data_IF_058219820187
#
_entry.id   IF_058219820187
#
_cell.length_a   1.000
_cell.length_b   1.000
_cell.length_c   1.000
_cell.angle_alpha   90.00
_cell.angle_beta   90.00
_cell.angle_gamma   90.00
#
_symmetry.space_group_name_H-M   'P 1'
#
loop_
_entity.id
_entity.type
_entity.pdbx_description
1 polymer ?
#
# COMPACT_ATOMS: atom_id res chain seq x y z
N UNK A 1 56.78 3.55 53.65
CA UNK A 1 56.89 4.54 53.19
C UNK A 1 55.70 5.00 52.74
N UNK A 2 55.35 6.64 53.18
CA UNK A 2 55.56 7.74 53.14
C UNK A 2 54.66 8.09 51.66
N UNK A 3 53.40 9.18 51.92
CA UNK A 3 53.03 10.43 52.60
C UNK A 3 51.46 10.17 52.24
N UNK A 4 50.55 10.47 52.67
CA UNK A 4 50.26 11.51 53.68
C UNK A 4 49.96 12.85 54.15
N UNK A 5 48.48 12.84 53.93
CA UNK A 5 47.40 14.61 54.07
C UNK A 5 47.41 14.85 52.86
N UNK A 6 46.53 16.16 53.10
CA UNK A 6 45.29 16.63 53.78
C UNK A 6 43.52 15.73 53.02
N UNK A 7 42.38 16.50 53.63
CA UNK A 7 42.28 17.80 54.42
C UNK A 7 41.55 18.39 53.94
N UNK A 8 40.10 19.12 54.00
CA UNK A 8 38.95 18.50 54.76
C UNK A 8 38.12 19.50 54.53
N UNK A 9 36.87 19.14 55.12
CA UNK A 9 35.32 19.43 55.86
C UNK A 9 34.42 20.65 54.96
N UNK A 10 33.21 20.63 55.60
CA UNK A 10 32.63 21.43 54.98
C UNK A 10 31.29 20.82 54.02
N UNK A 11 30.29 20.08 54.21
CA UNK A 11 29.30 20.45 55.13
C UNK A 11 28.31 21.56 55.61
N UNK A 12 27.44 21.74 54.76
CA UNK A 12 26.02 22.14 55.43
C UNK A 12 24.85 21.73 53.65
N UNK A 13 23.76 21.47 54.19
CA UNK A 13 22.35 21.60 53.43
C UNK A 13 21.90 22.51 52.53
N UNK A 14 20.89 22.71 51.75
CA UNK A 14 20.09 21.30 52.00
C UNK A 14 18.93 21.54 50.26
N UNK A 15 17.62 20.34 50.06
CA UNK A 15 16.72 20.73 49.73
C UNK A 15 16.44 20.63 47.55
N UNK A 16 15.96 20.37 47.38
CA UNK A 16 14.64 19.16 46.94
C UNK A 16 14.05 18.93 46.13
N UNK A 17 14.03 17.82 45.22
CA UNK A 17 13.01 17.40 44.14
C UNK A 17 13.78 16.25 43.23
N UNK A 18 13.60 15.47 42.89
CA UNK A 18 12.08 14.37 42.76
C UNK A 18 11.80 14.85 41.20
N UNK A 19 11.92 13.93 39.95
CA UNK A 19 11.68 12.74 39.83
C UNK A 19 12.29 11.63 38.19
N UNK A 20 11.67 11.11 38.40
CA UNK A 20 11.53 9.69 37.20
C UNK A 20 12.57 9.99 36.08
N UNK A 21 13.59 8.98 35.85
CA UNK A 21 13.94 8.78 34.64
C UNK A 21 13.67 7.24 33.58
N UNK A 22 12.80 7.08 33.06
CA UNK A 22 12.85 6.40 32.05
C UNK A 22 12.83 6.53 30.80
N UNK A 23 12.37 5.54 29.68
CA UNK A 23 13.23 5.38 28.58
C UNK A 23 13.13 6.47 27.17
N UNK A 24 14.14 6.24 26.42
CA UNK A 24 14.21 7.44 25.71
C UNK A 24 13.06 6.62 24.27
N UNK A 25 12.11 7.72 23.65
CA UNK A 25 11.43 7.24 22.95
C UNK A 25 12.36 6.47 21.27
N UNK A 26 12.34 5.56 21.38
CA UNK A 26 12.37 5.42 19.37
C UNK A 26 10.88 5.31 18.76
N UNK A 27 10.22 6.51 18.43
CA UNK A 27 8.63 6.42 17.97
C UNK A 27 8.88 6.60 16.12
N UNK A 28 9.11 6.23 15.25
CA UNK A 28 8.75 5.90 14.04
C UNK A 28 7.79 6.73 13.14
N UNK A 29 8.10 8.12 13.39
CA UNK A 29 6.77 9.00 13.13
C UNK A 29 5.95 8.32 11.77
N UNK A 30 4.75 7.93 12.00
CA UNK A 30 3.66 7.75 10.72
C UNK A 30 3.13 9.26 10.57
N UNK A 31 3.22 9.54 9.65
CA UNK A 31 2.66 10.72 9.13
C UNK A 31 1.20 10.92 8.75
N UNK A 32 0.84 11.40 10.21
CA UNK A 32 -0.49 11.46 10.51
C UNK A 32 -1.35 12.01 9.20
N UNK A 33 -2.23 11.96 8.80
CA UNK A 33 -3.16 12.43 7.33
C UNK A 33 -3.99 13.58 7.90
N UNK A 34 -4.17 13.45 8.90
CA UNK A 34 -4.67 14.89 9.33
C UNK A 34 -3.56 15.90 9.44
N UNK A 35 -2.35 16.05 9.85
CA UNK A 35 -1.45 16.90 10.01
C UNK A 35 -1.30 17.62 8.87
N UNK A 36 -1.23 16.86 7.14
CA UNK A 36 -0.78 17.03 5.51
C UNK A 36 -2.46 17.94 5.74
N UNK A 37 -3.64 18.30 6.07
CA UNK A 37 -4.63 18.97 5.67
C UNK A 37 -4.47 19.98 6.50
N UNK A 38 -3.83 19.94 7.60
CA UNK A 38 -3.96 21.44 8.65
C UNK A 38 -2.92 22.13 7.88
N UNK A 39 -1.91 21.73 8.00
CA UNK A 39 -0.86 23.10 6.45
C UNK A 39 -1.05 23.00 5.73
N UNK A 40 -2.08 22.65 4.88
CA UNK A 40 -2.41 23.14 3.60
C UNK A 40 -3.73 24.10 4.14
N UNK A 41 -4.38 24.15 4.96
CA UNK A 41 -5.60 25.02 5.30
C UNK A 41 -4.85 26.51 6.12
N UNK A 42 -3.56 26.62 6.63
CA UNK A 42 -3.02 27.35 7.23
C UNK A 42 -2.57 28.34 6.06
N UNK A 43 -2.09 27.31 4.73
CA UNK A 43 -1.29 27.71 4.01
C UNK A 43 -1.75 28.74 3.02
N UNK A 44 -3.51 27.96 2.96
CA UNK A 44 -4.26 28.75 2.31
C UNK A 44 -5.00 29.71 2.52
N UNK A 45 -4.81 30.07 4.28
CA UNK A 45 -5.26 31.20 4.50
C UNK A 45 -4.29 32.45 4.61
N UNK A 46 -3.03 31.60 4.44
CA UNK A 46 -1.32 33.13 4.66
C UNK A 46 -1.64 33.61 2.94
N UNK A 47 -2.04 32.45 2.40
CA UNK A 47 -2.13 32.79 0.78
C UNK A 47 -2.89 33.74 0.31
N UNK A 48 -4.34 33.77 1.23
CA UNK A 48 -5.77 34.37 0.93
C UNK A 48 -5.57 36.13 1.00
N UNK A 49 -4.90 36.37 2.66
CA UNK A 49 -4.34 37.10 2.98
C UNK A 49 -3.21 38.00 2.42
N UNK A 50 -2.48 37.64 1.40
CA UNK A 50 -1.58 37.89 0.38
C UNK A 50 -2.13 38.36 -0.99
N UNK A 51 -2.99 37.49 -1.20
CA UNK A 51 -3.98 37.65 -2.47
C UNK A 51 -4.80 38.95 -2.07
N UNK A 52 -5.64 39.14 -1.24
CA UNK A 52 -6.44 40.60 -0.82
C UNK A 52 -4.72 42.06 -0.43
N UNK A 53 -3.82 41.78 0.07
CA UNK A 53 -2.79 42.56 -0.14
C UNK A 53 -2.09 42.79 -1.76
N UNK A 54 -2.19 42.12 -2.52
CA UNK A 54 -1.81 42.09 -4.04
C UNK A 54 -2.88 42.93 -4.65
N UNK A 55 -4.42 42.96 -4.58
CA UNK A 55 -5.09 43.69 -5.33
C UNK A 55 -5.19 44.80 -5.09
N UNK A 56 -4.15 45.45 -4.26
CA UNK A 56 -4.28 47.22 -3.93
C UNK A 56 -3.01 47.92 -4.45
N UNK A 57 -2.03 46.52 -5.09
CA UNK A 57 -1.03 47.32 -6.19
C UNK A 57 -0.73 46.68 -7.29
N UNK A 58 0.61 47.45 -8.53
CA UNK A 58 0.19 47.29 -9.83
C UNK A 58 0.34 46.13 -10.57
N UNK A 59 0.42 46.07 -11.94
CA UNK A 59 0.18 44.73 -12.42
C UNK A 59 1.01 43.44 -12.58
N UNK A 60 2.14 43.61 -11.94
CA UNK A 60 3.29 42.61 -11.79
C UNK A 60 2.98 41.35 -10.72
N UNK A 61 1.96 42.45 -9.46
CA UNK A 61 1.42 41.77 -8.33
C UNK A 61 0.00 40.60 -8.86
N UNK A 62 -0.68 41.59 -9.75
CA UNK A 62 -1.38 40.45 -10.50
C UNK A 62 -1.51 39.29 -11.49
N UNK A 63 0.31 38.97 -11.95
CA UNK A 63 0.57 38.03 -12.75
C UNK A 63 1.02 37.35 -11.47
N UNK A 64 1.94 37.94 -10.59
CA UNK A 64 1.97 36.58 -9.50
C UNK A 64 1.08 35.95 -8.62
N UNK A 65 0.14 36.78 -8.63
CA UNK A 65 -1.18 35.98 -7.57
C UNK A 65 -1.73 35.14 -8.44
N UNK A 66 -1.98 35.13 -10.04
CA UNK A 66 -2.14 33.95 -11.18
C UNK A 66 -1.25 33.46 -11.35
N UNK A 67 0.24 33.28 -11.43
CA UNK A 67 0.67 32.20 -11.27
C UNK A 67 0.89 31.00 -9.58
N UNK A 68 0.72 32.33 -8.88
CA UNK A 68 0.50 31.41 -7.33
C UNK A 68 -0.80 30.45 -7.59
N UNK A 69 -1.92 31.10 -7.73
CA UNK A 69 -3.26 30.49 -8.27
C UNK A 69 -2.91 29.14 -8.86
N UNK A 70 -2.17 28.91 -9.89
CA UNK A 70 -1.92 28.47 -10.71
C UNK A 70 -1.15 27.41 -10.32
N UNK A 71 -0.26 27.48 -9.58
CA UNK A 71 0.65 25.91 -9.05
C UNK A 71 -0.14 25.59 -7.93
N UNK A 72 -1.09 26.48 -6.85
CA UNK A 72 -1.94 25.84 -6.16
C UNK A 72 -3.17 24.62 -6.37
N UNK A 73 -2.98 25.28 -7.81
CA UNK A 73 -4.34 24.21 -8.50
C UNK A 73 -3.80 22.80 -8.61
N UNK A 74 -2.67 22.91 -9.07
CA UNK A 74 -1.78 21.63 -9.47
C UNK A 74 -1.34 21.47 -8.13
N UNK A 75 -1.30 21.85 -7.05
CA UNK A 75 -0.71 21.09 -5.85
C UNK A 75 -1.96 20.13 -5.28
N UNK A 76 -3.07 20.86 -5.37
CA UNK A 76 -4.59 20.15 -5.41
C UNK A 76 -4.81 18.92 -6.23
N UNK A 77 -4.43 18.95 -7.55
CA UNK A 77 -4.58 18.12 -8.23
C UNK A 77 -3.75 16.81 -7.65
N UNK A 78 -2.41 16.96 -7.87
CA UNK A 78 -1.27 16.15 -7.61
C UNK A 78 -1.58 15.14 -6.02
N UNK A 79 -2.08 15.75 -5.20
CA UNK A 79 -2.57 15.32 -3.80
C UNK A 79 -3.98 14.65 -3.84
N UNK A 80 -4.98 14.99 -4.74
CA UNK A 80 -5.87 14.24 -5.24
C UNK A 80 -5.62 12.92 -5.82
N UNK A 81 -4.93 13.12 -6.97
CA UNK A 81 -4.31 11.91 -7.50
C UNK A 81 -3.63 11.24 -6.28
N UNK A 82 -2.68 11.35 -5.73
CA UNK A 82 -1.90 10.54 -4.45
C UNK A 82 -2.70 9.77 -4.29
N UNK A 83 -3.93 10.66 -3.28
CA UNK A 83 -5.06 9.98 -2.66
C UNK A 83 -5.73 8.69 -3.18
N UNK A 84 -6.01 9.13 -4.68
CA UNK A 84 -6.84 7.70 -5.63
C UNK A 84 -5.84 6.91 -5.87
N UNK A 85 -4.85 7.21 -5.96
CA UNK A 85 -3.38 6.41 -6.03
C UNK A 85 -3.05 4.83 -4.64
N UNK A 86 -3.01 5.68 -3.52
CA UNK A 86 -3.30 5.61 -2.25
C UNK A 86 -4.52 4.35 -2.43
N UNK A 87 -5.80 4.59 -2.66
CA UNK A 87 -6.62 3.90 -2.07
C UNK A 87 -6.53 2.41 -3.31
N UNK A 88 -5.96 2.93 -4.94
CA UNK A 88 -5.95 1.89 -5.94
C UNK A 88 -4.73 0.98 -5.48
N UNK A 89 -4.17 1.28 -4.55
CA UNK A 89 -3.03 0.67 -4.23
C UNK A 89 -3.58 -0.56 -2.83
N UNK A 90 -4.16 -0.02 -2.26
CA UNK A 90 -4.70 -0.18 -0.86
C UNK A 90 -5.93 -1.68 -1.10
N UNK A 91 -6.43 -1.29 -2.40
CA UNK A 91 -7.38 -2.85 -3.11
C UNK A 91 -6.58 -3.40 -3.64
N UNK A 92 -5.59 -3.02 -4.23
CA UNK A 92 -4.77 -4.27 -5.14
C UNK A 92 -4.21 -4.90 -4.11
N UNK A 93 -3.76 -4.50 -3.10
CA UNK A 93 -2.79 -5.01 -1.86
C UNK A 93 -4.31 -6.19 -1.37
N UNK A 94 -4.83 -5.93 -1.12
CA UNK A 94 -5.95 -6.59 -0.90
C UNK A 94 -6.64 -7.66 -1.44
N UNK A 95 -6.67 -7.27 -2.69
CA UNK A 95 -7.13 -8.46 -3.37
C UNK A 95 -6.16 -9.25 -3.89
N UNK A 96 -4.39 -9.10 -3.89
CA UNK A 96 -3.53 -10.00 -4.00
C UNK A 96 -3.58 -10.69 -2.66
N UNK A 97 -3.86 -10.24 -1.84
CA UNK A 97 -3.95 -11.04 -0.45
C UNK A 97 -5.12 -11.85 -0.29
N UNK A 98 -6.10 -11.98 -1.03
CA UNK A 98 -7.38 -12.95 -1.02
C UNK A 98 -7.26 -13.56 -1.76
N UNK A 99 -6.65 -13.72 -3.19
CA UNK A 99 -6.23 -14.16 -4.37
C UNK A 99 -5.11 -14.98 -3.93
N UNK A 100 -4.22 -15.05 -3.58
CA UNK A 100 -3.03 -15.64 -2.78
C UNK A 100 -3.47 -16.48 -1.72
N UNK A 101 -4.78 -16.58 -1.31
CA UNK A 101 -5.17 -17.34 0.22
C UNK A 101 -6.01 -18.34 -0.70
N UNK A 102 -7.21 -17.93 -1.44
CA UNK A 102 -7.60 -18.91 -2.85
C UNK A 102 -6.98 -19.81 -3.52
N UNK A 103 -5.83 -19.11 -3.99
CA UNK A 103 -4.63 -19.89 -4.62
C UNK A 103 -3.69 -20.98 -3.97
N UNK A 104 -3.57 -21.10 -2.46
CA UNK A 104 -3.29 -21.30 -1.27
C UNK A 104 -3.92 -22.88 -0.90
N UNK A 105 -5.75 -22.59 -1.21
CA UNK A 105 -6.10 -23.49 -0.87
C UNK A 105 -6.83 -24.32 -2.26
N UNK A 106 -6.87 -23.79 -2.92
CA UNK A 106 -7.39 -24.49 -4.49
C UNK A 106 -5.85 -25.19 -4.46
N UNK A 107 -4.71 -24.92 -4.33
CA UNK A 107 -3.94 -26.14 -4.61
C UNK A 107 -4.19 -27.22 -3.48
N UNK A 108 -4.23 -26.61 -2.16
CA UNK A 108 -4.61 -28.18 -1.66
C UNK A 108 -5.26 -29.23 -2.16
N UNK A 109 -6.37 -28.31 -2.16
CA UNK A 109 -7.81 -29.47 -2.97
C UNK A 109 -7.24 -30.12 -4.07
N UNK A 110 -6.55 -29.42 -5.05
CA UNK A 110 -6.41 -30.05 -5.93
C UNK A 110 -5.06 -31.07 -5.61
N UNK A 111 -3.81 -31.13 -4.57
CA UNK A 111 -2.92 -31.87 -4.43
C UNK A 111 -3.72 -33.25 -3.50
N UNK A 112 -4.70 -33.07 -2.91
CA UNK A 112 -5.96 -33.88 -2.17
C UNK A 112 -6.70 -34.89 -3.08
N UNK A 113 -6.92 -33.89 -4.33
CA UNK A 113 -7.60 -35.01 -5.71
C UNK A 113 -7.26 -35.50 -6.74
N UNK A 114 -5.60 -34.85 -6.68
CA UNK A 114 -4.45 -35.78 -7.23
C UNK A 114 -3.84 -37.20 -6.27
N UNK A 115 -4.20 -37.47 -4.79
CA UNK A 115 -3.77 -38.31 -4.02
C UNK A 115 -4.65 -39.43 -4.02
N UNK A 116 -6.13 -39.11 -3.93
CA UNK A 116 -7.11 -39.97 -4.28
C UNK A 116 -7.21 -40.23 -5.60
N UNK A 117 -7.02 -39.74 -6.55
CA UNK A 117 -6.80 -39.91 -8.38
C UNK A 117 -5.82 -41.60 -8.47
N UNK A 118 -4.49 -40.96 -7.86
CA UNK A 118 -3.49 -41.58 -7.58
C UNK A 118 -3.79 -42.89 -6.72
N UNK A 119 -4.65 -43.25 -6.09
CA UNK A 119 -4.72 -43.90 -5.10
C UNK A 119 -6.10 -45.13 -5.98
N UNK A 120 -7.09 -44.50 -6.48
CA UNK A 120 -7.99 -45.26 -7.27
C UNK A 120 -7.32 -45.88 -8.59
N UNK A 121 -6.20 -45.22 -8.95
CA UNK A 121 -5.40 -45.91 -9.87
C UNK A 121 -4.33 -47.13 -10.13
N UNK A 122 -4.07 -47.14 -8.87
CA UNK A 122 -3.14 -48.04 -7.90
C UNK A 122 -4.36 -49.26 -7.27
N UNK A 123 -5.20 -48.93 -7.38
CA UNK A 123 -6.43 -49.75 -6.85
C UNK A 123 -6.80 -50.43 -8.12
N UNK A 124 -6.92 -49.82 -9.29
CA UNK A 124 -7.32 -50.11 -10.49
C UNK A 124 -6.52 -51.28 -11.21
N UNK A 125 -5.63 -50.68 -11.10
CA UNK A 125 -4.23 -51.42 -11.39
C UNK A 125 -3.87 -52.80 -10.99
N UNK A 126 -3.88 -53.06 -9.51
CA UNK A 126 -3.90 -54.23 -8.81
C UNK A 126 -5.49 -54.96 -8.90
N UNK A 127 -6.59 -54.31 -9.72
CA UNK A 127 -8.02 -55.56 -9.84
C UNK A 127 -8.18 -55.77 -11.28
N UNK A 128 -7.08 -55.03 -12.54
CA UNK A 128 -6.81 -55.85 -13.58
C UNK A 128 -6.36 -57.11 -13.57
N UNK A 129 -5.56 -57.49 -13.04
CA UNK A 129 -5.11 -59.08 -12.27
C UNK A 129 -6.28 -59.96 -12.45
N UNK A 130 -7.34 -59.33 -12.16
CA UNK A 130 -8.62 -60.37 -11.69
C UNK A 130 -9.84 -60.13 -12.93
N UNK A 131 -9.45 -60.37 -13.87
CA UNK A 131 -10.56 -59.90 -14.97
C UNK A 131 -12.25 -60.66 -14.93
N UNK A 132 -12.89 -59.72 -14.65
CA UNK A 132 -14.25 -59.85 -14.54
C UNK A 132 -14.82 -60.68 -15.52
N UNK A 133 -14.29 -60.98 -16.52
CA UNK A 133 -14.72 -62.36 -17.82
C UNK A 133 -14.21 -63.35 -17.49
N UNK A 134 -12.88 -63.43 -16.90
CA UNK A 134 -12.73 -64.79 -16.37
C UNK A 134 -13.21 -65.17 -14.87
N UNK A 135 -13.42 -64.13 -13.86
CA UNK A 135 -14.15 -64.42 -12.82
C UNK A 135 -15.73 -65.12 -13.32
N UNK A 136 -16.05 -64.32 -14.36
CA UNK A 136 -17.37 -65.03 -14.82
C UNK A 136 -17.31 -66.17 -15.96
N UNK A 137 -16.31 -66.65 -16.47
CA UNK A 137 -16.19 -67.79 -16.77
C UNK A 137 -15.52 -69.14 -16.38
N UNK A 138 -15.14 -68.82 -14.88
CA UNK A 138 -14.70 -69.67 -13.48
C UNK A 138 -16.30 -69.69 -12.65
N UNK A 139 -17.29 -69.65 -12.98
CA UNK A 139 -18.50 -70.05 -12.63
C UNK A 139 -19.54 -69.40 -11.74
N UNK A 140 -19.33 -68.14 -11.54
CA UNK A 140 -19.76 -66.73 -10.92
C UNK A 140 -21.16 -66.95 -11.40
N UNK A 141 -22.44 -66.61 -10.26
CA UNK A 141 -23.24 -66.74 -10.87
C UNK A 141 -24.18 -65.49 -11.98
N UNK A 142 -24.97 -65.54 -12.72
CA UNK A 142 -25.64 -64.57 -13.14
C UNK A 142 -25.83 -63.25 -12.44
N UNK A 143 -26.64 -63.50 -11.11
CA UNK A 143 -26.66 -62.73 -10.23
C UNK A 143 -25.68 -61.54 -9.76
N UNK A 144 -24.29 -62.76 -9.93
CA UNK A 144 -23.14 -61.77 -9.30
C UNK A 144 -22.79 -60.96 -10.07
N UNK A 145 -22.78 -61.72 -11.46
CA UNK A 145 -21.68 -60.92 -12.50
C UNK A 145 -22.69 -59.40 -12.88
N UNK A 146 -24.18 -59.18 -13.11
CA UNK A 146 -24.78 -58.27 -12.89
C UNK A 146 -24.81 -57.35 -11.90
N UNK A 147 -24.08 -57.76 -10.28
CA UNK A 147 -23.93 -56.98 -9.59
C UNK A 147 -22.49 -56.04 -9.92
N UNK A 148 -21.84 -56.95 -9.91
CA UNK A 148 -20.63 -56.63 -10.36
C UNK A 148 -20.10 -55.60 -11.48
N UNK A 149 -21.04 -55.70 -12.48
CA UNK A 149 -21.02 -54.65 -13.70
C UNK A 149 -21.69 -53.32 -13.16
N UNK A 150 -22.49 -53.31 -12.49
CA UNK A 150 -23.52 -52.36 -12.14
C UNK A 150 -21.99 -51.07 -10.99
N UNK A 151 -21.53 -52.07 -10.19
CA UNK A 151 -20.51 -51.60 -9.37
C UNK A 151 -19.33 -51.11 -10.22
N UNK A 152 -18.94 -51.41 -10.73
CA UNK A 152 -17.90 -51.16 -12.14
C UNK A 152 -18.30 -50.02 -13.14
N UNK A 153 -19.64 -49.91 -13.43
CA UNK A 153 -19.79 -48.39 -14.18
C UNK A 153 -19.71 -47.62 -12.96
N UNK A 154 -20.48 -47.74 -11.93
CA UNK A 154 -20.82 -46.28 -11.04
C UNK A 154 -19.18 -46.10 -10.27
N UNK A 155 -18.13 -47.00 -9.99
CA UNK A 155 -16.97 -46.69 -9.81
C UNK A 155 -16.26 -45.94 -10.52
N UNK A 156 -16.36 -46.29 -12.11
CA UNK A 156 -15.81 -45.91 -13.41
C UNK A 156 -16.27 -44.39 -13.78
N UNK A 157 -17.84 -44.55 -13.39
CA UNK A 157 -18.15 -42.94 -13.11
C UNK A 157 -17.27 -41.60 -12.53
N UNK A 158 -17.68 -42.28 -10.82
CA UNK A 158 -16.97 -41.57 -10.23
C UNK A 158 -15.27 -41.50 -10.15
N UNK A 159 -15.02 -41.81 -11.04
CA UNK A 159 -13.57 -42.02 -11.36
C UNK A 159 -13.33 -40.90 -12.56
N UNK A 160 -13.92 -40.96 -13.68
CA UNK A 160 -14.14 -40.05 -14.54
C UNK A 160 -14.81 -38.62 -13.90
N UNK A 161 -15.35 -38.30 -13.03
CA UNK A 161 -15.68 -36.94 -12.47
C UNK A 161 -14.77 -36.33 -11.62
N UNK A 162 -14.05 -37.41 -10.61
CA UNK A 162 -12.73 -36.94 -9.93
C UNK A 162 -11.52 -36.48 -10.93
N UNK A 163 -11.14 -37.02 -12.16
CA UNK A 163 -10.40 -36.66 -13.11
C UNK A 163 -10.82 -35.33 -13.55
N UNK A 164 -12.26 -35.18 -13.97
CA UNK A 164 -13.07 -33.75 -13.95
C UNK A 164 -12.88 -32.47 -13.11
N UNK A 165 -12.54 -33.05 -12.33
CA UNK A 165 -12.54 -32.26 -10.76
C UNK A 165 -11.21 -31.51 -10.94
N UNK A 166 -9.84 -32.60 -10.92
CA UNK A 166 -8.86 -32.03 -11.40
C UNK A 166 -8.43 -31.42 -12.31
N UNK A 167 -9.03 -31.69 -13.72
CA UNK A 167 -8.65 -31.12 -14.67
C UNK A 167 -9.21 -29.47 -14.41
N UNK A 168 -10.72 -28.84 -13.70
CA UNK A 168 -11.14 -27.71 -13.49
C UNK A 168 -10.47 -26.97 -12.02
N UNK A 169 -9.86 -27.65 -11.50
CA UNK A 169 -8.99 -27.70 -9.99
C UNK A 169 -7.60 -26.37 -11.26
N UNK A 170 -7.16 -27.31 -11.81
CA UNK A 170 -5.68 -26.87 -12.42
C UNK A 170 -6.23 -25.86 -13.12
N UNK A 171 -6.83 -25.86 -14.09
CA UNK A 171 -7.57 -24.57 -14.91
C UNK A 171 -7.87 -23.23 -14.36
N UNK A 172 -8.55 -23.29 -13.18
CA UNK A 172 -8.91 -22.12 -12.01
C UNK A 172 -7.75 -21.79 -11.56
N UNK A 173 -6.96 -22.68 -10.96
CA UNK A 173 -5.41 -22.00 -10.54
C UNK A 173 -4.24 -21.40 -11.20
N UNK A 174 -4.37 -21.91 -12.53
CA UNK A 174 -3.90 -21.31 -13.82
C UNK A 174 -4.06 -19.69 -13.94
N UNK A 175 -5.56 -19.95 -13.95
CA UNK A 175 -6.69 -18.40 -14.51
C UNK A 175 -6.12 -17.47 -12.94
N UNK A 176 -6.40 -18.10 -11.51
CA UNK A 176 -5.98 -17.09 -10.31
C UNK A 176 -4.64 -16.51 -10.55
N UNK A 177 -3.39 -16.90 -10.39
CA UNK A 177 -2.11 -17.32 -11.24
C UNK A 177 -2.11 -15.52 -12.37
N UNK A 178 -2.66 -16.15 -13.33
CA UNK A 178 -3.08 -15.04 -13.84
C UNK A 178 -3.57 -13.56 -13.83
N UNK A 179 -3.88 -13.62 -12.77
CA UNK A 179 -4.81 -13.26 -12.29
C UNK A 179 -3.98 -12.36 -11.50
N UNK A 180 -3.24 -13.07 -10.74
CA UNK A 180 -2.15 -12.33 -9.42
C UNK A 180 -1.17 -11.63 -10.32
N UNK A 181 -0.46 -11.84 -11.31
CA UNK A 181 0.49 -11.85 -11.95
C UNK A 181 0.13 -10.33 -12.40
N UNK A 182 -1.09 -9.90 -13.25
CA UNK A 182 -1.62 -8.77 -13.51
C UNK A 182 -1.90 -7.87 -12.49
N UNK A 183 -2.00 -8.76 -11.31
CA UNK A 183 -2.45 -7.49 -10.07
C UNK A 183 -0.96 -6.68 -9.87
N UNK A 184 -0.38 -7.41 -9.50
CA UNK A 184 0.97 -7.39 -9.11
C UNK A 184 1.47 -6.43 -10.14
N UNK A 185 1.83 -6.55 -10.98
CA UNK A 185 1.98 -5.69 -12.27
C UNK A 185 1.31 -4.40 -12.24
N UNK A 186 0.25 -4.49 -11.84
CA UNK A 186 -0.34 -3.18 -11.52
C UNK A 186 -0.48 -2.18 -10.31
N UNK A 187 0.22 -3.37 -9.48
CA UNK A 187 0.49 -2.54 -8.25
C UNK A 187 1.62 -2.04 -8.61
N UNK A 188 2.50 -2.88 -8.57
CA UNK A 188 4.15 -2.15 -9.25
C UNK A 188 4.12 -0.58 -10.21
N UNK A 189 3.11 -0.58 -10.87
CA UNK A 189 3.16 0.54 -11.95
C UNK A 189 2.49 1.64 -10.99
N UNK A 190 1.23 1.34 -10.47
CA UNK A 190 0.49 2.32 -9.02
C UNK A 190 1.64 2.56 -7.99
N UNK A 191 2.43 1.89 -8.08
CA UNK A 191 3.68 2.28 -7.04
C UNK A 191 4.95 3.48 -7.57
N UNK A 192 5.14 2.77 -8.91
CA UNK A 192 5.89 3.67 -9.84
C UNK A 192 5.71 5.47 -9.60
N UNK A 193 3.79 5.74 -10.12
CA UNK A 193 3.10 6.45 -10.33
C UNK A 193 2.64 7.54 -9.07
N UNK A 194 2.55 6.87 -7.97
CA UNK A 194 2.71 7.44 -6.13
C UNK A 194 4.16 8.40 -6.49
N UNK A 195 5.34 7.20 -6.35
CA UNK A 195 6.43 8.30 -6.21
C UNK A 195 6.99 8.85 -7.07
N UNK A 196 6.02 8.57 -8.65
CA UNK A 196 6.73 10.04 -9.59
C UNK A 196 5.47 11.51 -8.62
N UNK A 197 4.22 11.01 -8.44
CA UNK A 197 3.26 11.83 -8.08
C UNK A 197 3.72 12.76 -6.80
N UNK A 198 4.75 12.06 -5.95
CA UNK A 198 5.29 12.25 -4.79
C UNK A 198 6.82 13.56 -4.61
N UNK A 199 6.93 13.06 -5.85
CA UNK A 199 8.24 13.56 -6.50
C UNK A 199 8.34 15.58 -6.83
N UNK A 200 6.38 14.70 -7.68
CA UNK A 200 6.18 16.19 -8.16
C UNK A 200 5.07 17.23 -7.06
N UNK A 201 4.61 16.74 -6.22
CA UNK A 201 4.76 17.13 -5.00
C UNK A 201 5.38 18.38 -4.44
N UNK A 202 6.80 17.33 -3.99
CA UNK A 202 7.71 18.36 -3.25
C UNK A 202 8.14 19.26 -4.48
N UNK A 203 8.65 19.21 -5.85
CA UNK A 203 8.83 20.21 -6.18
C UNK A 203 7.26 21.25 -6.76
N UNK A 204 6.38 21.13 -6.95
CA UNK A 204 5.21 22.15 -6.49
C UNK A 204 5.41 23.04 -5.19
N UNK A 205 5.88 22.07 -3.82
CA UNK A 205 5.93 22.65 -3.05
C UNK A 205 7.30 23.67 -2.99
N UNK A 206 7.88 22.78 -3.21
CA UNK A 206 9.52 24.59 -3.17
C UNK A 206 9.30 25.25 -4.34
N UNK A 207 8.54 25.14 -5.65
CA UNK A 207 8.20 26.18 -6.67
C UNK A 207 7.20 27.48 -5.71
N UNK A 208 6.40 26.72 -4.77
CA UNK A 208 5.40 27.41 -4.51
C UNK A 208 6.22 28.38 -2.92
N UNK A 209 7.40 27.76 -2.33
CA UNK A 209 7.93 28.64 -1.37
C UNK A 209 8.78 30.09 -2.05
N UNK A 210 9.55 28.83 -2.73
CA UNK A 210 10.44 30.53 -3.44
C UNK A 210 9.39 31.61 -3.73
N UNK A 211 8.46 31.71 -4.99
CA UNK A 211 7.42 32.50 -5.33
C UNK A 211 7.12 33.33 -4.14
N UNK A 212 6.36 32.80 -3.00
CA UNK A 212 6.16 33.28 -1.85
C UNK A 212 7.36 34.09 -1.07
N UNK A 213 8.93 33.34 -1.22
CA UNK A 213 9.78 34.35 -0.54
C UNK A 213 10.49 35.45 -1.73
N UNK A 214 10.09 35.67 -3.18
CA UNK A 214 10.34 36.51 -4.45
C UNK A 214 9.50 37.61 -3.57
N UNK A 215 7.90 37.41 -3.57
CA UNK A 215 6.65 38.34 -3.42
C UNK A 215 7.10 38.79 -2.13
N UNK A 216 7.37 38.34 -1.29
CA UNK A 216 8.02 39.16 0.09
C UNK A 216 8.67 40.25 0.11
N UNK A 217 10.12 39.62 -0.98
CA UNK A 217 11.08 40.40 -1.06
C UNK A 217 10.41 41.43 -1.51
N UNK A 218 9.82 41.62 -3.00
CA UNK A 218 9.50 42.77 -3.63
C UNK A 218 8.68 43.87 -3.00
N UNK A 219 7.25 43.04 -1.65
CA UNK A 219 6.49 43.96 -0.97
C UNK A 219 7.69 44.96 -0.10
N UNK A 220 8.51 43.92 0.18
CA UNK A 220 9.40 44.63 1.57
C UNK A 220 10.43 45.93 0.54
N UNK A 221 11.07 46.05 -0.77
CA UNK A 221 11.49 46.75 -1.07
C UNK A 221 10.17 47.86 -1.55
N UNK A 222 9.51 47.69 -2.27
CA UNK A 222 8.25 48.56 -2.72
C UNK A 222 7.66 49.81 -1.28
N UNK A 223 7.18 48.95 -0.13
CA UNK A 223 7.35 49.50 1.08
C UNK A 223 8.34 50.44 1.32
N UNK A 224 9.51 50.02 1.50
CA UNK A 224 11.13 51.06 1.92
C UNK A 224 11.14 52.00 0.63
N UNK A 225 10.48 51.91 -0.88
CA UNK A 225 10.70 52.94 -2.09
C UNK A 225 9.36 53.86 -1.72
N UNK A 226 7.99 53.58 -1.28
CA UNK A 226 6.84 54.21 -0.91
C UNK A 226 7.23 55.26 0.49
N UNK A 227 7.83 54.70 1.41
CA UNK A 227 8.67 55.24 2.61
C UNK A 227 10.01 56.38 2.56
N UNK A 228 10.46 56.10 1.56
CA UNK A 228 11.27 57.26 0.98
C UNK A 228 10.99 58.04 0.18
N UNK A 229 10.09 57.92 -1.05
CA UNK A 229 9.02 59.69 -1.66
C UNK A 229 8.53 60.02 -0.82
N UNK A 230 7.33 59.09 -0.21
CA UNK A 230 6.93 60.48 1.19
C UNK A 230 7.66 60.87 1.93
N UNK A 231 9.04 60.74 2.08
CA UNK A 231 10.09 61.49 3.14
C UNK A 231 10.19 62.84 1.98
N UNK A 232 11.05 62.61 1.09
CA UNK A 232 11.50 63.27 -0.27
C UNK A 232 10.27 64.37 -0.97
N UNK A 233 8.50 63.87 -0.23
CA UNK A 233 7.68 65.11 -0.65
C UNK A 233 7.43 65.29 0.43
N UNK A 234 8.05 65.59 1.61
CA UNK A 234 7.57 66.44 2.90
C UNK A 234 8.80 66.97 3.20
N UNK A 235 9.74 67.36 2.38
CA UNK A 235 10.74 68.53 2.41
C UNK A 235 10.64 69.99 1.63
#
# INVERSE_FOLDING_TARGET
MICSTRGGLGLVLAMLALNASEPAWAQSSVRDPAGVKQERDEVRRKLDALKKQINETSGEKKQAAKALGLLEQRLEKTQTRLKALDQDRDALETDIRKLSQEEAQLQKDLESTQARLAEVMRNQYRRVEVNPTQAWLAGKSASEAARESYWYERISAAERDLAAQQAAQARELESIRLGLEKKQERLESTIADQNKSQRELVAQREERNQLIADLNSKLKNQELERKRLQRDEAR
#
